data_IF_752795644717
#
_entry.id   IF_752795644717
#
_cell.length_a   1.000
_cell.length_b   1.000
_cell.length_c   1.000
_cell.angle_alpha   90.00
_cell.angle_beta   90.00
_cell.angle_gamma   90.00
#
_symmetry.space_group_name_H-M   'P 1'
#
loop_
_entity.id
_entity.type
_entity.pdbx_description
1 polymer ?
#
# COMPACT_ATOMS: atom_id res chain seq x y z
N UNK A 1 2.54 13.10 5.65
CA UNK A 1 3.84 12.81 5.18
C UNK A 1 4.65 11.64 5.24
N UNK A 2 4.63 10.45 4.43
CA UNK A 2 5.22 9.15 4.58
C UNK A 2 6.83 9.69 4.59
N UNK A 3 8.02 8.54 4.66
CA UNK A 3 9.48 8.56 4.19
C UNK A 3 8.83 9.66 2.95
N UNK A 4 9.73 10.45 2.89
CA UNK A 4 9.34 11.06 1.77
C UNK A 4 10.81 11.01 0.80
N UNK A 5 11.05 9.60 -0.37
CA UNK A 5 12.09 9.41 -1.04
C UNK A 5 12.14 10.40 -2.42
N UNK A 6 11.75 11.64 -2.39
CA UNK A 6 11.68 12.62 -3.41
C UNK A 6 12.29 12.94 -4.34
N UNK A 7 12.23 13.16 -5.62
CA UNK A 7 12.83 13.05 -7.06
C UNK A 7 14.21 12.45 -7.50
N UNK A 8 13.77 11.27 -7.94
CA UNK A 8 13.67 10.42 -8.91
C UNK A 8 15.45 10.12 -9.26
N UNK A 9 16.24 9.22 -8.38
CA UNK A 9 17.21 8.61 -8.72
C UNK A 9 17.62 7.44 -8.22
N UNK A 10 16.75 6.91 -7.15
CA UNK A 10 17.27 5.94 -6.33
C UNK A 10 16.94 4.76 -5.74
N UNK A 11 17.28 3.69 -6.03
CA UNK A 11 17.12 2.02 -5.72
C UNK A 11 17.31 2.44 -4.02
N UNK A 12 15.97 1.91 -2.98
CA UNK A 12 16.07 1.74 -2.00
C UNK A 12 15.44 0.74 -1.04
N UNK A 13 15.88 0.14 -0.14
CA UNK A 13 14.60 -0.85 0.64
C UNK A 13 14.67 0.04 1.72
N UNK A 14 13.67 -0.38 1.94
CA UNK A 14 12.61 0.21 4.03
C UNK A 14 12.02 -0.55 4.18
N UNK A 15 12.34 -1.60 5.54
CA UNK A 15 12.04 -2.15 6.17
C UNK A 15 12.15 -2.40 7.80
N UNK A 16 10.82 -2.97 8.36
CA UNK A 16 10.82 -2.36 9.97
C UNK A 16 10.66 -1.44 10.43
N UNK A 17 9.61 -0.17 10.07
CA UNK A 17 9.50 0.97 10.54
C UNK A 17 8.02 1.10 10.93
N UNK A 18 7.11 1.96 11.85
CA UNK A 18 6.19 2.05 12.40
C UNK A 18 6.20 3.37 12.09
N UNK A 19 5.42 3.59 10.93
CA UNK A 19 4.77 4.86 10.50
C UNK A 19 3.31 5.21 10.99
N UNK A 20 3.23 6.54 11.35
CA UNK A 20 1.96 6.72 12.02
C UNK A 20 1.50 8.02 11.19
N UNK A 21 0.21 8.03 10.18
CA UNK A 21 -0.22 9.19 9.28
C UNK A 21 0.31 9.09 7.75
N UNK A 22 1.17 8.33 7.43
CA UNK A 22 2.09 7.95 6.23
C UNK A 22 1.70 6.49 5.72
N UNK A 23 1.58 6.64 4.41
CA UNK A 23 1.29 5.45 3.42
C UNK A 23 2.26 5.68 2.99
N UNK A 24 2.75 4.40 1.45
CA UNK A 24 3.96 4.19 0.70
C UNK A 24 3.80 5.59 -0.37
N UNK A 25 4.41 5.87 -0.83
CA UNK A 25 4.63 7.25 -1.79
C UNK A 25 5.25 6.22 -2.91
N UNK A 26 4.86 5.95 -4.12
CA UNK A 26 5.37 5.75 -5.40
C UNK A 26 4.98 6.84 -6.49
N UNK A 27 6.19 7.94 -6.55
CA UNK A 27 6.71 9.03 -7.68
C UNK A 27 7.75 8.80 -7.68
N UNK A 28 7.96 8.67 -9.91
CA UNK A 28 9.03 9.06 -10.39
C UNK A 28 10.14 7.87 -10.33
N UNK A 29 11.33 7.74 -10.28
CA UNK A 29 12.10 6.73 -10.30
C UNK A 29 11.50 5.56 -10.10
N UNK A 30 12.29 4.32 -9.93
CA UNK A 30 11.84 2.72 -9.79
C UNK A 30 12.53 2.34 -8.49
N UNK A 31 12.06 1.02 -8.52
CA UNK A 31 13.24 -0.22 -7.63
C UNK A 31 12.70 -0.05 -6.26
N UNK A 32 11.98 0.35 -6.35
CA UNK A 32 11.75 0.75 -4.36
C UNK A 32 11.09 -0.41 -3.91
N UNK A 33 11.78 -0.97 -2.64
CA UNK A 33 11.07 -2.08 -1.84
C UNK A 33 11.00 -1.87 0.01
N UNK A 34 9.40 -2.26 -0.09
CA UNK A 34 8.83 -1.83 1.38
C UNK A 34 8.65 -2.91 1.44
N UNK A 35 8.97 -3.78 2.88
CA UNK A 35 8.98 -4.59 3.32
C UNK A 35 8.84 -4.84 5.00
N UNK A 36 7.90 -5.58 5.55
CA UNK A 36 7.55 -5.32 6.92
C UNK A 36 7.24 -4.24 7.82
N UNK A 37 6.97 -3.43 7.14
CA UNK A 37 6.64 -2.00 7.38
C UNK A 37 5.13 -2.10 8.08
N UNK A 38 4.91 -1.45 9.41
CA UNK A 38 3.76 -1.12 9.76
C UNK A 38 3.13 0.33 9.41
N UNK A 39 2.17 0.37 8.42
CA UNK A 39 1.61 1.60 8.69
C UNK A 39 0.47 2.08 9.29
N UNK A 40 0.60 2.89 9.93
CA UNK A 40 -0.90 3.01 11.03
C UNK A 40 -1.75 4.52 10.80
N UNK A 41 -3.01 4.23 10.09
CA UNK A 41 -3.95 5.60 9.48
C UNK A 41 -2.93 6.25 8.95
N UNK A 42 -2.73 5.42 7.77
CA UNK A 42 -2.00 6.18 6.85
C UNK A 42 -3.14 7.27 6.02
N UNK A 43 -4.28 7.04 6.23
CA UNK A 43 -5.45 8.00 5.34
C UNK A 43 -5.70 9.00 6.79
N UNK A 44 -5.45 8.77 8.14
CA UNK A 44 -6.29 9.91 9.09
C UNK A 44 -5.99 11.11 8.62
N UNK A 45 -5.50 11.50 8.07
CA UNK A 45 -5.12 13.28 7.11
C UNK A 45 -5.58 13.37 5.52
N UNK A 46 -6.21 14.10 5.15
CA UNK A 46 -6.90 14.60 4.40
C UNK A 46 -5.88 15.33 3.26
N UNK A 47 -4.49 14.88 3.22
CA UNK A 47 -3.47 14.94 2.98
C UNK A 47 -3.79 14.48 1.78
N UNK A 48 -2.66 14.93 -0.04
CA UNK A 48 -2.90 14.65 -1.06
C UNK A 48 -1.93 13.40 -0.75
N UNK A 49 -1.40 12.49 -1.75
CA UNK A 49 -0.21 12.14 -2.59
C UNK A 49 0.65 11.28 -1.33
N UNK A 50 0.41 9.62 -1.29
CA UNK A 50 1.20 8.88 -0.10
C UNK A 50 0.52 9.36 1.34
N UNK A 51 -0.68 9.90 1.75
CA UNK A 51 -0.92 10.08 3.29
C UNK A 51 -2.77 10.49 2.99
N UNK A 52 -2.81 9.56 2.30
CA UNK A 52 -4.89 8.91 2.33
C UNK A 52 -4.75 7.73 1.64
N UNK A 53 -3.78 6.70 1.63
CA UNK A 53 -4.09 5.31 1.06
C UNK A 53 -2.87 4.92 1.69
N UNK A 54 -2.64 3.34 1.95
CA UNK A 54 -1.58 2.34 1.56
C UNK A 54 -0.62 2.96 1.40
N UNK A 55 -0.82 2.34 -0.08
CA UNK A 55 0.00 2.60 -1.04
C UNK A 55 -0.82 3.84 -1.89
N UNK A 56 -0.10 4.23 -2.58
CA UNK A 56 0.37 5.17 -3.63
C UNK A 56 0.59 5.35 -5.03
N UNK A 57 0.46 4.63 -6.05
CA UNK A 57 1.78 4.29 -7.22
C UNK A 57 1.18 5.55 -8.30
N UNK A 58 1.81 6.64 -8.38
CA UNK A 58 0.85 7.48 -8.96
C UNK A 58 2.30 8.30 -10.09
N UNK A 59 1.50 8.13 -11.99
CA UNK A 59 1.77 8.01 -12.79
C UNK A 59 3.07 7.40 -13.10
N UNK A 60 3.27 6.29 -12.94
CA UNK A 60 4.07 5.25 -13.46
C UNK A 60 4.26 5.30 -14.83
N UNK A 61 5.28 5.54 -15.68
CA UNK A 61 5.78 5.64 -16.98
C UNK A 61 6.59 4.75 -17.33
N UNK A 62 6.44 3.09 -18.17
CA UNK A 62 7.18 2.22 -18.96
C UNK A 62 8.48 3.18 -19.09
N UNK A 63 9.89 2.52 -19.05
CA UNK A 63 10.77 2.52 -19.34
C UNK A 63 11.49 3.87 -18.40
N UNK A 64 10.65 4.22 -17.66
CA UNK A 64 11.17 5.76 -16.84
C UNK A 64 10.98 5.60 -15.49
N UNK A 65 9.59 5.02 -14.86
CA UNK A 65 8.87 5.02 -13.51
C UNK A 65 8.20 4.17 -13.28
N UNK A 66 8.33 3.46 -11.92
CA UNK A 66 7.74 2.84 -11.50
C UNK A 66 7.42 1.32 -12.00
N UNK A 67 8.57 0.99 -12.53
CA UNK A 67 8.82 -0.57 -12.68
C UNK A 67 9.64 -1.02 -11.39
N UNK A 68 9.44 -2.56 -11.55
CA UNK A 68 10.13 -3.26 -10.48
C UNK A 68 9.67 -2.78 -8.85
N UNK A 69 8.87 -2.21 -8.73
CA UNK A 69 8.77 -1.66 -7.01
C UNK A 69 7.68 -2.67 -6.48
N UNK A 70 8.35 -3.09 -5.16
CA UNK A 70 7.84 -4.29 -4.71
C UNK A 70 7.42 -3.65 -3.09
N UNK A 71 5.98 -3.60 -2.86
CA UNK A 71 5.44 -4.04 -1.32
C UNK A 71 4.84 -5.34 -0.76
N UNK A 72 5.89 -5.35 0.06
CA UNK A 72 5.39 -6.67 0.55
C UNK A 72 5.40 -7.16 1.90
N UNK A 73 4.46 -8.19 2.54
CA UNK A 73 4.54 -8.50 4.00
C UNK A 73 4.41 -7.06 4.93
N UNK A 74 4.09 -6.13 4.31
CA UNK A 74 3.71 -4.88 5.27
C UNK A 74 2.30 -4.85 5.99
N UNK A 75 2.22 -4.26 6.95
CA UNK A 75 0.57 -4.11 7.82
C UNK A 75 0.38 -2.61 7.06
N UNK A 76 -0.54 -2.46 6.98
CA UNK A 76 -1.52 -1.13 7.03
C UNK A 76 -2.81 -1.07 7.40
N UNK A 77 -2.80 -0.30 8.36
CA UNK A 77 -4.34 0.25 9.04
C UNK A 77 -4.73 1.50 8.45
N UNK A 78 -6.49 1.45 8.26
CA UNK A 78 -6.53 2.97 7.57
C UNK A 78 -8.00 2.91 8.75
N UNK A 79 -8.07 4.24 8.89
CA UNK A 79 -8.96 4.91 9.56
C UNK A 79 -10.61 5.50 9.20
N UNK A 80 -10.49 5.62 7.96
CA UNK A 80 -12.02 6.27 6.87
C UNK A 80 -12.25 5.42 5.42
N UNK A 81 -11.10 5.49 5.14
CA UNK A 81 -11.09 5.23 3.35
C UNK A 81 -11.27 3.50 2.94
N UNK A 82 -11.73 3.09 2.69
CA UNK A 82 -12.08 1.18 2.17
C UNK A 82 -11.32 0.81 0.87
N UNK A 83 -10.53 2.32 0.68
CA UNK A 83 -9.41 2.18 -1.10
C UNK A 83 -7.97 2.03 -0.29
N UNK A 84 -7.70 0.91 0.07
CA UNK A 84 -6.04 0.80 0.46
C UNK A 84 -5.05 1.03 -0.45
N UNK A 85 -5.09 0.90 -1.93
CA UNK A 85 -4.11 1.65 -2.64
C UNK A 85 -4.99 2.24 -3.93
N UNK A 86 -3.92 3.36 -4.75
CA UNK A 86 -4.32 4.27 -5.54
C UNK A 86 -3.59 3.95 -6.83
N UNK A 87 -3.58 2.92 -7.33
CA UNK A 87 -2.54 2.60 -8.57
C UNK A 87 -3.14 2.91 -10.19
N UNK A 88 -2.37 4.62 -10.39
CA UNK A 88 -3.36 5.22 -11.57
C UNK A 88 -3.10 4.66 -12.93
N UNK A 89 -2.70 3.54 -13.20
CA UNK A 89 -2.48 2.89 -14.37
C UNK A 89 -2.69 1.72 -14.23
N UNK A 90 -3.57 0.39 -13.31
CA UNK A 90 -3.99 -0.40 -12.89
C UNK A 90 -4.70 -0.52 -14.09
N UNK A 91 -4.08 -1.70 -15.08
CA UNK A 91 -5.14 -2.36 -16.29
C UNK A 91 -4.99 -3.68 -16.48
N UNK A 92 -6.16 -4.65 -15.92
CA UNK A 92 -5.61 -6.01 -16.39
C UNK A 92 -5.41 -6.82 -17.69
N UNK A 93 -5.55 -6.23 -18.34
CA UNK A 93 -4.91 -6.43 -20.25
C UNK A 93 -4.00 -5.83 -20.38
N UNK A 94 -3.24 -4.72 -19.42
CA UNK A 94 -1.58 -4.32 -19.86
C UNK A 94 -1.13 -4.44 -18.25
N UNK A 95 -0.83 -4.94 -17.46
CA UNK A 95 -0.44 -4.49 -16.35
C UNK A 95 0.93 -3.87 -15.89
N UNK A 96 0.81 -2.88 -15.55
CA UNK A 96 1.80 -2.66 -14.96
C UNK A 96 1.56 -1.40 -13.17
N UNK A 97 1.89 -2.37 -12.98
CA UNK A 97 1.31 -2.64 -11.14
C UNK A 97 2.54 -2.63 -10.53
N UNK A 98 2.94 -1.81 -9.06
CA UNK A 98 3.62 -2.57 -8.08
C UNK A 98 3.96 -3.85 -8.32
N UNK A 99 4.77 -5.16 -7.43
CA UNK A 99 4.63 -6.30 -7.35
C UNK A 99 3.93 -6.12 -5.67
N UNK A 100 2.73 -6.89 -4.84
CA UNK A 100 2.36 -7.06 -4.07
C UNK A 100 2.02 -8.39 -3.90
N UNK A 101 2.07 -8.76 -2.67
CA UNK A 101 2.33 -10.30 -2.36
C UNK A 101 2.16 -9.98 -0.62
N UNK A 102 1.16 -11.13 0.21
CA UNK A 102 1.71 -11.07 1.42
C UNK A 102 0.87 -10.11 2.65
N UNK A 103 0.72 -8.70 1.92
CA UNK A 103 0.31 -7.93 2.96
C UNK A 103 -1.22 -7.49 4.02
N UNK A 104 -0.80 -7.34 5.13
CA UNK A 104 -2.01 -7.57 6.29
C UNK A 104 -2.45 -6.09 5.61
N UNK A 105 -3.95 -6.13 5.56
CA UNK A 105 -4.50 -4.54 5.11
C UNK A 105 -5.95 -4.66 6.07
N UNK A 106 -6.20 -3.69 6.96
CA UNK A 106 -7.12 -3.37 8.12
C UNK A 106 -8.31 -2.45 8.04
N UNK A 107 -8.72 -2.05 7.65
CA UNK A 107 -10.05 -1.51 6.95
C UNK A 107 -10.91 -0.38 8.34
N UNK A 108 -11.63 0.09 8.57
CA UNK A 108 -12.29 0.62 9.62
C UNK A 108 -14.03 -0.64 9.84
N UNK A 109 -14.75 -0.89 10.72
CA UNK A 109 -15.27 -1.88 11.03
C UNK A 109 -16.70 -0.54 10.01
N UNK A 110 -17.72 -1.97 9.64
CA UNK A 110 -18.70 -1.47 8.75
C UNK A 110 -18.20 -1.25 7.69
N UNK A 111 -17.02 -1.45 6.74
CA UNK A 111 -16.61 -1.01 5.83
C UNK A 111 -15.92 -2.52 4.94
N UNK A 112 -16.01 -2.55 3.28
CA UNK A 112 -15.57 -3.30 2.61
C UNK A 112 -14.41 -3.00 2.04
N UNK A 113 -13.48 -3.44 1.80
CA UNK A 113 -12.12 -2.83 1.12
C UNK A 113 -12.48 -3.11 -0.33
N UNK A 114 -11.42 -2.02 -1.03
CA UNK A 114 -12.12 -1.58 -2.33
C UNK A 114 -10.72 -1.73 -2.85
N UNK A 115 -10.89 -2.25 -4.62
CA UNK A 115 -9.38 -2.22 -5.26
C UNK A 115 -9.94 -1.50 -6.76
N UNK A 116 -9.21 -0.73 -6.92
CA UNK A 116 -9.54 -0.22 -8.15
C UNK A 116 -8.37 -0.29 -9.23
N UNK A 117 -8.81 -0.88 -10.44
CA UNK A 117 -8.44 -1.47 -11.40
C UNK A 117 -9.21 -1.17 -12.92
N UNK A 118 -8.58 -1.07 -14.15
CA UNK A 118 -9.39 -1.21 -15.60
C UNK A 118 -9.53 -3.22 -15.95
N UNK A 119 -10.78 -3.35 -16.09
CA UNK A 119 -10.95 -4.30 -16.35
C UNK A 119 -12.19 -4.47 -17.77
N UNK A 120 -11.14 -5.02 -18.92
CA UNK A 120 -12.03 -4.93 -20.26
C UNK A 120 -12.06 -3.22 -20.79
N UNK A 121 -11.02 -2.49 -20.09
CA UNK A 121 -10.99 -1.37 -20.53
C UNK A 121 -11.57 0.34 -19.63
N UNK A 122 -12.39 -0.73 -19.07
CA UNK A 122 -13.51 0.39 -18.29
C UNK A 122 -13.01 0.51 -16.47
N UNK A 123 -12.65 1.37 -15.93
CA UNK A 123 -12.61 1.49 -14.57
C UNK A 123 -13.63 0.59 -13.51
N UNK A 124 -13.29 -0.63 -12.68
CA UNK A 124 -14.23 -1.12 -12.15
C UNK A 124 -13.47 -1.32 -10.45
N UNK A 125 -14.42 -1.15 -9.26
CA UNK A 125 -13.81 -1.34 -8.24
C UNK A 125 -14.39 -3.17 -8.14
N UNK A 126 -13.33 -3.44 -7.55
CA UNK A 126 -13.34 -5.16 -6.76
C UNK A 126 -12.66 -5.12 -5.32
N UNK A 127 -13.79 -6.79 -5.05
CA UNK A 127 -13.09 -7.13 -4.09
C UNK A 127 -11.70 -7.59 -3.91
N UNK A 128 -10.95 -8.22 -2.90
CA UNK A 128 -9.78 -8.29 -2.28
C UNK A 128 -9.92 -9.79 -3.52
N UNK A 129 -11.07 -10.49 -3.31
CA UNK A 129 -11.17 -11.88 -4.22
C UNK A 129 -11.13 -11.73 -5.86
N UNK A 130 -11.52 -10.92 -6.20
CA UNK A 130 -11.72 -10.52 -7.66
C UNK A 130 -10.01 -10.13 -8.40
N UNK A 131 -9.82 -9.04 -7.25
CA UNK A 131 -8.43 -8.54 -7.25
C UNK A 131 -7.21 -9.76 -7.58
N UNK A 132 -7.10 -10.68 -6.41
CA UNK A 132 -6.59 -11.84 -6.57
C UNK A 132 -6.60 -12.90 -7.97
N UNK A 133 -7.73 -12.79 -8.10
CA UNK A 133 -8.08 -13.43 -9.23
C UNK A 133 -7.51 -13.04 -10.59
N UNK A 134 -6.98 -11.95 -10.42
CA UNK A 134 -5.92 -11.65 -12.04
C UNK A 134 -4.32 -11.86 -11.56
N UNK A 135 -4.28 -12.69 -10.06
CA UNK A 135 -2.76 -12.53 -9.93
C UNK A 135 -2.05 -11.37 -9.39
N UNK A 136 -3.17 -10.30 -8.81
CA UNK A 136 -3.03 -9.05 -8.37
C UNK A 136 -2.23 -9.30 -6.55
N UNK A 137 -1.76 -9.00 -5.72
CA UNK A 137 -1.56 -8.89 -4.34
C UNK A 137 -2.33 -10.28 -3.38
N UNK A 138 -1.33 -11.68 -3.96
CA UNK A 138 -1.44 -13.03 -3.85
C UNK A 138 -1.12 -13.03 -2.38
N UNK A 139 -2.21 -13.96 -1.32
CA UNK A 139 -1.70 -13.60 -0.02
C UNK A 139 -2.06 -12.55 0.69
N UNK A 140 -2.42 -11.55 0.64
CA UNK A 140 -3.04 -10.39 1.11
C UNK A 140 -4.03 -10.60 1.62
N UNK A 141 -4.25 -10.37 3.17
CA UNK A 141 -5.84 -10.70 4.24
C UNK A 141 -6.00 -9.19 4.13
N UNK A 142 -7.43 -8.97 4.07
CA UNK A 142 -8.14 -7.87 4.57
C UNK A 142 -9.01 -8.16 6.00
N UNK A 143 -8.14 -7.79 7.09
CA UNK A 143 -9.16 -7.76 8.24
C UNK A 143 -9.69 -5.79 8.37
N UNK A 144 -10.67 -6.42 9.94
CA UNK A 144 -11.21 -5.11 10.54
C UNK A 144 -10.13 -4.42 11.43
N UNK A 145 -9.81 -2.91 11.40
CA UNK A 145 -8.93 -2.67 12.23
C UNK A 145 -8.89 -2.74 13.86
N UNK A 146 -7.90 -3.44 14.45
CA UNK A 146 -7.81 -3.53 15.66
C UNK A 146 -8.43 -2.36 16.58
N UNK A 147 -8.25 -2.08 18.30
CA UNK A 147 -8.18 -1.23 19.00
C UNK A 147 -7.07 -0.56 18.84
N UNK A 148 -6.46 0.74 19.19
CA UNK A 148 -5.54 1.44 19.35
C UNK A 148 -4.37 0.87 20.14
N UNK A 149 -4.68 0.12 21.50
CA UNK A 149 -3.90 -0.98 22.39
C UNK A 149 -2.82 -1.84 21.43
N UNK A 150 -3.96 -2.41 21.00
CA UNK A 150 -3.07 -3.35 19.53
C UNK A 150 -2.34 -2.46 19.02
N UNK A 151 -2.31 -2.28 18.29
CA UNK A 151 -1.56 -0.97 17.36
C UNK A 151 -0.29 -0.62 17.80
N UNK A 152 -0.45 0.11 19.12
CA UNK A 152 0.57 0.12 20.03
C UNK A 152 1.34 -0.66 20.64
N UNK A 153 0.63 -1.85 20.41
CA UNK A 153 1.38 -3.38 21.06
C UNK A 153 2.58 -3.45 19.84
N UNK A 154 1.63 -3.32 18.52
CA UNK A 154 2.92 -3.85 17.33
C UNK A 154 4.11 -2.75 17.35
N UNK A 155 3.78 -1.70 17.19
CA UNK A 155 4.95 -0.64 17.62
C UNK A 155 6.08 -1.05 18.51
N UNK A 156 5.62 -0.99 19.80
CA UNK A 156 6.25 -1.53 21.01
C UNK A 156 7.24 -2.98 20.17
N UNK A 157 5.98 -4.09 20.04
CA UNK A 157 7.22 -4.85 20.04
C UNK A 157 8.32 -5.03 18.86
N UNK A 158 7.86 -4.48 17.57
CA UNK A 158 8.95 -3.64 16.42
C UNK A 158 10.14 -3.24 16.84
N UNK A 159 9.67 -2.41 18.04
CA UNK A 159 11.15 -1.69 18.44
C UNK A 159 11.80 -2.32 19.78
N UNK A 160 11.42 -3.19 20.26
CA UNK A 160 11.67 -3.72 21.40
C UNK A 160 12.18 -5.09 21.17
N UNK A 161 12.07 -5.99 19.68
CA UNK A 161 12.76 -6.99 19.31
C UNK A 161 13.88 -7.14 19.13
N UNK A 162 15.05 -7.69 19.89
CA UNK A 162 16.21 -7.84 19.87
C UNK A 162 16.46 -9.37 19.04
N UNK A 163 16.36 -9.66 18.02
CA UNK A 163 16.89 -10.36 17.65
C UNK A 163 17.76 -11.35 18.23
#
# INVERSE_FOLDING_TARGET
>A
WPIDHDDGSCFYEDSYNFHVYGGKKNFLGHSKIDHHQIYVYSDANRGDFGSNVCLDDYAPSRGSSGWNEIWVENTCVLYHNPSPYKIDNCDTDNLFVPYLVNNKIYVPSGTQAVFTCKVNGSARQLSLEQWQSYGLDIGTAVQIAPDVQTIIEWGRKMLQATT
#
